data_IF_745298047490
#
_entry.id   IF_745298047490
#
_cell.length_a   1.000
_cell.length_b   1.000
_cell.length_c   1.000
_cell.angle_alpha   90.00
_cell.angle_beta   90.00
_cell.angle_gamma   90.00
#
_symmetry.space_group_name_H-M   'P 1'
#
loop_
_entity.id
_entity.type
_entity.pdbx_description
1 polymer ?
#
# COMPACT_ATOMS: atom_id res chain seq x y z
N UNK A 1 11.20 -4.67 -31.26
CA UNK A 1 9.67 -4.81 -30.91
C UNK A 1 9.97 -4.54 -29.57
N UNK A 2 9.46 -3.73 -28.89
CA UNK A 2 9.68 -3.41 -27.18
C UNK A 2 8.38 -4.20 -26.74
N UNK A 3 8.60 -4.90 -26.12
CA UNK A 3 7.67 -5.95 -24.53
C UNK A 3 7.49 -5.52 -23.41
N UNK A 4 6.13 -5.39 -23.18
CA UNK A 4 5.66 -5.14 -21.93
C UNK A 4 5.71 -6.42 -21.25
N UNK A 5 6.20 -5.80 -19.76
CA UNK A 5 6.22 -6.74 -19.00
C UNK A 5 5.18 -6.58 -18.31
N UNK A 6 4.03 -7.67 -17.71
CA UNK A 6 2.66 -7.74 -16.93
C UNK A 6 3.05 -7.47 -15.41
N UNK A 7 3.77 -6.22 -15.05
CA UNK A 7 4.00 -5.67 -13.79
C UNK A 7 3.65 -4.64 -13.89
N UNK A 8 3.14 -4.32 -12.47
CA UNK A 8 2.40 -2.70 -12.12
C UNK A 8 3.77 -1.35 -12.19
N UNK A 9 2.98 -0.48 -12.93
CA UNK A 9 3.73 0.81 -12.96
C UNK A 9 4.07 1.04 -11.61
N UNK A 10 5.58 1.33 -11.35
CA UNK A 10 5.59 1.96 -10.07
C UNK A 10 6.18 3.62 -10.27
N UNK A 11 6.14 4.27 -11.33
CA UNK A 11 6.60 5.57 -11.47
C UNK A 11 5.37 6.66 -12.96
N UNK A 12 4.76 7.56 -12.17
CA UNK A 12 4.04 7.92 -13.41
C UNK A 12 4.89 8.71 -14.42
N UNK A 13 6.15 8.75 -14.74
CA UNK A 13 7.11 8.96 -15.74
C UNK A 13 7.45 7.32 -16.92
N UNK A 14 6.38 6.41 -16.27
CA UNK A 14 6.02 5.24 -16.97
C UNK A 14 4.91 4.77 -17.26
N UNK A 15 3.65 5.66 -17.08
CA UNK A 15 2.29 5.52 -17.56
C UNK A 15 1.89 5.68 -19.05
N UNK A 16 1.69 4.95 -19.62
CA UNK A 16 1.32 5.00 -20.91
C UNK A 16 -0.19 5.23 -21.31
N UNK A 17 -1.03 4.78 -20.22
CA UNK A 17 -2.21 4.87 -20.27
C UNK A 17 -3.05 6.27 -20.20
N UNK A 18 -2.08 7.47 -19.51
CA UNK A 18 -2.29 8.40 -19.43
C UNK A 18 -3.29 8.52 -18.51
N UNK A 19 -3.40 8.21 -17.35
CA UNK A 19 -4.31 8.49 -16.06
C UNK A 19 -3.33 9.45 -15.08
N UNK A 20 -2.51 10.09 -15.32
CA UNK A 20 -2.00 11.33 -14.58
C UNK A 20 -2.66 11.99 -14.01
N UNK A 21 -3.99 12.39 -14.82
CA UNK A 21 -4.84 13.61 -14.31
C UNK A 21 -5.50 12.92 -13.02
N UNK A 22 -6.01 11.35 -12.93
CA UNK A 22 -6.55 10.75 -12.17
C UNK A 22 -5.78 10.98 -10.78
N UNK A 23 -4.87 10.21 -11.26
CA UNK A 23 -3.57 9.97 -10.10
C UNK A 23 -3.13 11.44 -8.97
N UNK A 24 -3.08 12.28 -9.96
CA UNK A 24 -2.88 13.69 -9.19
C UNK A 24 -4.02 14.35 -8.22
N UNK A 25 -5.07 14.52 -9.02
CA UNK A 25 -6.54 14.56 -8.86
C UNK A 25 -7.02 14.02 -7.06
N UNK A 26 -6.70 12.67 -7.37
CA UNK A 26 -6.75 11.71 -6.05
C UNK A 26 -5.96 11.90 -4.97
N UNK A 27 -4.57 12.25 -5.55
CA UNK A 27 -3.49 12.68 -4.75
C UNK A 27 -3.96 13.76 -3.59
N UNK A 28 -4.55 14.64 -4.29
CA UNK A 28 -4.67 16.28 -3.83
C UNK A 28 -5.88 16.03 -2.99
N UNK A 29 -6.90 15.22 -3.27
CA UNK A 29 -7.61 15.39 -2.32
C UNK A 29 -7.15 14.29 -1.28
N UNK A 30 -6.83 13.13 -1.15
CA UNK A 30 -5.79 12.67 0.11
C UNK A 30 -5.42 13.27 0.71
N UNK A 31 -4.45 14.52 0.10
CA UNK A 31 -3.90 15.11 0.94
C UNK A 31 -4.42 16.04 1.83
N UNK A 32 -5.71 16.61 0.96
CA UNK A 32 -6.46 17.76 1.44
C UNK A 32 -7.61 17.47 2.64
N UNK A 33 -7.72 15.93 2.43
CA UNK A 33 -9.53 15.44 3.59
C UNK A 33 -9.08 15.70 4.96
N UNK A 34 -10.14 16.61 5.50
CA UNK A 34 -10.11 16.61 6.64
C UNK A 34 -10.46 15.17 7.37
N UNK A 35 -11.38 14.79 7.19
CA UNK A 35 -12.28 13.59 7.72
C UNK A 35 -11.25 12.39 7.65
N UNK A 36 -11.52 11.09 8.81
CA UNK A 36 -10.99 9.66 7.44
C UNK A 36 -11.88 9.19 7.01
N UNK A 37 -11.38 8.93 5.88
CA UNK A 37 -12.05 8.66 4.47
C UNK A 37 -11.46 7.15 3.97
N UNK A 38 -12.42 6.38 3.60
CA UNK A 38 -12.28 5.35 3.02
C UNK A 38 -12.30 5.02 1.22
N UNK A 39 -11.26 4.87 0.39
CA UNK A 39 -11.43 5.02 -0.82
C UNK A 39 -11.17 3.42 -1.53
N UNK A 40 -11.97 2.67 -2.21
CA UNK A 40 -11.83 1.70 -3.00
C UNK A 40 -11.43 2.25 -4.05
N UNK A 41 -10.49 1.47 -4.94
CA UNK A 41 -9.78 1.09 -6.44
C UNK A 41 -10.78 -0.31 -6.83
N UNK A 42 -11.82 0.04 -8.10
CA UNK A 42 -12.40 -1.29 -8.43
C UNK A 42 -11.70 -1.60 -10.26
N UNK A 43 -12.13 -2.67 -9.89
CA UNK A 43 -11.82 -3.26 -11.97
C UNK A 43 -11.47 -3.94 -11.98
N UNK A 44 -10.76 -4.82 -13.00
CA UNK A 44 -10.64 -6.42 -13.80
C UNK A 44 -9.15 -6.29 -13.41
N UNK A 45 -9.14 -7.73 -13.29
CA UNK A 45 -7.60 -8.19 -13.23
C UNK A 45 -6.92 -7.78 -14.74
N UNK A 46 -5.52 -7.31 -14.22
CA UNK A 46 -4.81 -6.73 -15.47
C UNK A 46 -5.27 -4.76 -15.57
N UNK A 47 -6.15 -4.51 -14.63
CA UNK A 47 -6.82 -2.61 -15.43
C UNK A 47 -6.52 -2.02 -15.04
N UNK A 48 -4.97 -2.20 -14.30
CA UNK A 48 -4.32 -1.28 -13.77
C UNK A 48 -3.92 -0.50 -12.33
N UNK A 49 -5.32 -1.03 -11.42
CA UNK A 49 -5.10 -0.92 -10.29
C UNK A 49 -4.36 -0.76 -9.29
N UNK A 50 -3.17 -1.73 -9.31
CA UNK A 50 -2.08 -1.48 -8.58
C UNK A 50 -0.89 -0.69 -8.82
N UNK A 51 -1.00 -0.56 -10.33
CA UNK A 51 0.02 0.99 -11.14
C UNK A 51 -0.75 2.15 -10.20
N UNK A 52 -1.78 2.40 -10.78
CA UNK A 52 -2.77 3.66 -9.72
C UNK A 52 -2.12 3.72 -8.50
N UNK A 53 -2.46 3.02 -7.60
CA UNK A 53 -2.03 2.80 -6.12
C UNK A 53 -0.33 3.36 -5.95
N UNK A 54 0.07 2.48 -6.65
CA UNK A 54 1.93 2.47 -6.79
C UNK A 54 2.42 4.19 -7.08
N UNK A 55 1.50 4.64 -8.25
CA UNK A 55 2.03 6.27 -8.37
C UNK A 55 0.98 7.23 -7.82
N UNK A 56 -0.11 7.03 -7.50
CA UNK A 56 -0.58 7.68 -5.60
C UNK A 56 0.12 7.79 -4.39
N UNK A 57 1.45 6.54 -4.31
CA UNK A 57 1.70 6.73 -3.28
C UNK A 57 3.08 7.07 -3.85
N UNK A 58 3.43 7.08 -4.86
CA UNK A 58 4.72 8.33 -5.41
C UNK A 58 4.15 9.83 -5.14
N UNK A 59 3.10 10.20 -5.48
CA UNK A 59 2.86 11.57 -5.38
C UNK A 59 2.58 12.12 -4.17
N UNK A 60 2.22 11.71 -3.34
CA UNK A 60 1.96 11.59 -1.67
C UNK A 60 3.08 11.29 -0.69
N UNK A 61 4.08 10.45 -1.15
CA UNK A 61 5.04 10.28 -0.28
C UNK A 61 6.27 11.69 -0.30
N UNK A 62 6.58 11.90 0.84
CA UNK A 62 7.31 13.06 1.48
C UNK A 62 6.53 14.17 2.49
N UNK A 63 5.17 14.25 2.10
CA UNK A 63 3.69 14.96 2.43
C UNK A 63 3.19 13.96 3.82
N UNK A 64 2.68 13.16 3.74
CA UNK A 64 2.57 12.12 4.51
C UNK A 64 3.51 10.56 4.73
N UNK A 65 2.93 9.85 5.64
CA UNK A 65 3.38 8.51 5.72
C UNK A 65 2.36 7.54 5.40
N UNK A 66 2.84 6.99 3.85
CA UNK A 66 2.14 6.13 3.22
C UNK A 66 2.40 4.38 4.32
N UNK A 67 1.31 3.78 4.26
CA UNK A 67 1.20 2.11 4.80
C UNK A 67 1.05 1.73 3.63
N UNK A 68 1.65 0.69 3.57
CA UNK A 68 1.38 -0.51 2.38
C UNK A 68 1.54 -1.77 3.12
N UNK A 69 0.73 -2.47 2.92
CA UNK A 69 -0.20 -3.59 3.31
C UNK A 69 -0.73 -4.50 2.46
N UNK A 70 -0.28 -6.07 1.53
CA UNK A 70 -0.59 -6.77 0.93
C UNK A 70 -1.45 -7.95 1.47
N UNK A 71 -2.34 -8.22 1.85
CA UNK A 71 -3.48 -9.13 2.60
C UNK A 71 -3.77 -10.41 1.61
N UNK A 72 -3.12 -10.29 0.43
CA UNK A 72 -3.52 -11.35 -0.39
C UNK A 72 -2.22 -12.19 -0.24
N UNK A 73 -1.02 -12.12 0.28
CA UNK A 73 -0.27 -13.18 0.76
C UNK A 73 -0.86 -13.77 1.83
N UNK A 74 -1.65 -13.43 2.43
CA UNK A 74 -1.41 -13.65 4.11
C UNK A 74 -2.93 -14.95 3.63
N UNK A 75 -3.52 -14.38 2.92
CA UNK A 75 -4.73 -15.96 2.44
C UNK A 75 -3.82 -16.96 1.44
N UNK A 76 -3.02 -16.59 1.32
CA UNK A 76 -2.48 -17.68 0.33
C UNK A 76 -2.20 -18.77 1.02
N UNK A 77 -1.09 -18.61 2.62
CA UNK A 77 -0.46 -19.38 3.40
C UNK A 77 -1.25 -19.99 4.84
N UNK A 78 -2.98 -19.96 4.46
CA UNK A 78 -3.83 -19.99 5.55
C UNK A 78 -3.07 -19.18 6.76
N UNK A 79 -2.50 -17.86 7.09
CA UNK A 79 -2.02 -17.30 7.96
C UNK A 79 -3.04 -16.16 8.25
N UNK A 80 -4.19 -16.57 8.10
CA UNK A 80 -5.34 -15.42 8.90
C UNK A 80 -4.90 -14.76 10.19
N UNK A 81 -4.98 -15.79 10.86
CA UNK A 81 -4.62 -15.73 12.65
C UNK A 81 -3.37 -14.47 12.77
N UNK A 82 -2.70 -14.40 11.66
CA UNK A 82 -1.77 -13.85 11.95
C UNK A 82 -1.86 -11.74 11.20
N UNK A 83 -2.57 -12.08 9.81
CA UNK A 83 -3.29 -10.80 9.49
C UNK A 83 -3.16 -9.71 10.67
N UNK A 84 -3.77 -9.81 11.58
CA UNK A 84 -4.14 -8.41 12.37
C UNK A 84 -2.88 -8.25 12.71
N UNK A 85 -1.97 -9.04 13.65
CA UNK A 85 -0.53 -8.47 14.19
C UNK A 85 0.60 -8.22 13.38
N UNK A 86 0.01 -8.65 11.73
CA UNK A 86 1.28 -8.38 11.03
C UNK A 86 0.99 -7.32 10.19
N UNK A 87 -0.47 -6.22 10.21
CA UNK A 87 -0.84 -5.20 9.93
C UNK A 87 -0.40 -4.07 11.52
N UNK A 88 -1.01 -4.48 12.28
CA UNK A 88 -0.18 -3.52 13.24
C UNK A 88 1.55 -3.26 13.85
N UNK A 89 2.04 -4.62 13.39
CA UNK A 89 3.63 -4.42 12.99
C UNK A 89 3.98 -3.63 11.80
N UNK A 90 4.04 -3.21 11.20
CA UNK A 90 4.37 -3.03 9.71
C UNK A 90 3.33 -1.57 9.68
N UNK A 91 2.59 -1.29 10.56
CA UNK A 91 1.85 -0.24 11.26
C UNK A 91 2.75 0.81 12.34
N UNK A 92 3.24 0.15 13.42
CA UNK A 92 4.36 0.27 14.18
C UNK A 92 5.71 1.06 13.55
N UNK A 93 6.45 0.01 12.67
CA UNK A 93 7.14 0.31 11.99
C UNK A 93 7.63 1.59 11.34
N UNK A 94 6.05 1.80 10.52
CA UNK A 94 6.22 3.05 9.36
C UNK A 94 6.32 4.12 10.13
N UNK A 95 5.31 3.94 11.74
CA UNK A 95 5.07 5.67 12.22
C UNK A 95 6.67 5.76 13.36
N UNK A 96 7.40 4.79 12.81
CA UNK A 96 8.76 5.17 14.05
C UNK A 96 8.73 4.69 15.65
N UNK A 97 7.38 3.95 15.78
CA UNK A 97 7.17 3.25 17.27
C UNK A 97 8.21 3.09 17.88
N UNK A 98 8.23 3.16 19.42
CA UNK A 98 9.26 3.13 20.50
C UNK A 98 9.63 0.91 19.94
N UNK A 99 11.23 1.08 20.27
CA UNK A 99 11.87 -0.03 19.88
C UNK A 99 10.81 -1.16 20.69
N UNK A 100 10.49 -1.41 22.07
CA UNK A 100 10.28 -1.97 22.98
C UNK A 100 8.67 -2.29 22.41
N UNK A 101 7.99 -1.44 21.75
CA UNK A 101 6.83 -1.28 21.15
C UNK A 101 6.78 -2.74 20.44
N UNK A 102 7.62 -2.32 19.06
CA UNK A 102 8.22 -3.47 18.34
C UNK A 102 8.92 -4.62 18.59
N UNK A 103 9.54 -4.69 19.78
CA UNK A 103 9.55 -5.66 20.32
C UNK A 103 9.02 -7.07 20.58
N UNK A 104 7.49 -6.43 21.73
CA UNK A 104 6.51 -7.03 21.57
C UNK A 104 5.59 -7.66 20.54
N UNK A 105 5.42 -6.86 19.96
CA UNK A 105 4.75 -6.81 18.84
C UNK A 105 5.26 -8.40 18.16
N UNK A 106 6.66 -8.01 17.70
CA UNK A 106 7.28 -9.71 17.11
C UNK A 106 7.47 -10.37 17.56
N UNK A 107 7.91 -10.38 19.15
CA UNK A 107 7.59 -11.55 20.18
C UNK A 107 6.37 -12.03 20.11
N UNK A 108 5.14 -11.70 19.92
CA UNK A 108 3.67 -12.34 19.32
C UNK A 108 3.57 -12.98 17.93
N UNK A 109 4.36 -12.70 16.98
CA UNK A 109 4.20 -12.65 16.16
C UNK A 109 5.44 -14.04 16.05
N UNK A 110 6.37 -13.94 16.40
CA UNK A 110 7.31 -15.12 16.27
C UNK A 110 6.71 -16.41 17.43
N UNK A 111 5.99 -15.99 18.34
CA UNK A 111 5.37 -16.93 19.69
C UNK A 111 4.14 -17.80 19.14
N UNK A 112 3.82 -17.88 17.24
CA UNK A 112 3.01 -18.63 16.39
C UNK A 112 3.21 -18.87 15.23
N UNK A 113 4.32 -19.41 15.48
CA UNK A 113 5.21 -20.06 14.41
C UNK A 113 5.58 -21.27 14.92
#
# INVERSE_FOLDING_TARGET
MKGYTDIPVELIKDDIMDVRVYIESLSEFILGCETPMTIAIQGDWGSGKTSMMNMIKQAITGKIVPIWFNTWQYSQFEMASYLSISLLSNFLEKIGAEEESQNFLRSIAKGAI
#
